data_IF_530351301055
#
_entry.id   IF_530351301055
#
_cell.length_a   1.000
_cell.length_b   1.000
_cell.length_c   1.000
_cell.angle_alpha   90.00
_cell.angle_beta   90.00
_cell.angle_gamma   90.00
#
_symmetry.space_group_name_H-M   'P 1'
#
loop_
_entity.id
_entity.type
_entity.pdbx_description
1 polymer ?
#
# COMPACT_ATOMS: atom_id res chain seq x y z
N UNK A 1 -20.48 21.49 -4.99
CA UNK A 1 -18.98 20.45 -3.99
C UNK A 1 -17.79 20.23 -4.45
N UNK A 2 -17.23 20.54 -3.58
CA UNK A 2 -15.47 21.05 -4.21
C UNK A 2 -14.92 19.61 -4.02
N UNK A 3 -13.93 19.55 -4.87
CA UNK A 3 -13.15 18.48 -4.81
C UNK A 3 -11.86 18.27 -3.68
N UNK A 4 -12.22 17.00 -2.98
CA UNK A 4 -11.53 16.37 -2.14
C UNK A 4 -10.40 15.85 -2.37
N UNK A 5 -9.68 15.93 -1.28
CA UNK A 5 -7.91 14.81 -1.75
C UNK A 5 -7.81 13.87 -2.04
N UNK A 6 -8.94 12.91 -1.48
CA UNK A 6 -8.74 11.68 -1.98
C UNK A 6 -10.08 11.36 -2.79
N UNK A 7 -9.51 11.74 -3.72
CA UNK A 7 -10.14 11.50 -4.88
C UNK A 7 -10.84 10.00 -5.21
N UNK A 8 -11.53 9.33 -6.07
CA UNK A 8 -12.19 7.79 -6.64
C UNK A 8 -10.99 7.39 -7.46
N UNK A 9 -10.00 7.34 -6.92
CA UNK A 9 -9.21 6.60 -7.99
C UNK A 9 -9.52 5.62 -8.23
N UNK A 10 -9.40 4.63 -9.33
CA UNK A 10 -9.98 3.48 -9.33
C UNK A 10 -9.21 2.15 -8.43
N UNK A 11 -9.50 1.03 -7.78
CA UNK A 11 -9.13 0.00 -7.34
C UNK A 11 -7.11 0.19 -7.43
N UNK A 12 -7.63 -0.55 -8.91
CA UNK A 12 -6.36 -0.56 -9.64
C UNK A 12 -5.32 0.33 -9.53
N UNK A 13 -5.12 1.69 -10.03
CA UNK A 13 -4.48 2.46 -9.62
C UNK A 13 -3.69 2.84 -8.12
N UNK A 14 -4.76 2.13 -6.84
CA UNK A 14 -4.27 2.03 -5.57
C UNK A 14 -3.43 0.86 -5.37
N UNK A 15 -3.72 0.02 -5.79
CA UNK A 15 -2.74 -1.34 -6.15
C UNK A 15 -1.07 -1.07 -6.70
N UNK A 16 -1.58 -0.45 -7.61
CA UNK A 16 -0.14 0.01 -8.58
C UNK A 16 0.92 0.54 -7.69
N UNK A 17 0.39 1.20 -6.41
CA UNK A 17 1.17 2.06 -5.64
C UNK A 17 1.30 1.50 -4.32
N UNK A 18 0.07 1.22 -3.82
CA UNK A 18 0.42 0.82 -2.06
C UNK A 18 0.17 -0.63 -2.36
N UNK A 19 0.00 -1.69 -3.49
CA UNK A 19 0.08 -3.28 -3.17
C UNK A 19 1.30 -3.95 -2.90
N UNK A 20 0.96 -5.30 -2.48
CA UNK A 20 2.02 -5.83 -2.14
C UNK A 20 3.07 -5.84 -3.14
N UNK A 21 3.13 -6.16 -4.36
CA UNK A 21 3.73 -6.39 -5.47
C UNK A 21 4.55 -4.99 -4.82
N UNK A 22 3.84 -3.86 -5.14
CA UNK A 22 4.62 -2.32 -5.42
C UNK A 22 5.39 -1.93 -4.13
N UNK A 23 4.66 -2.87 -3.07
CA UNK A 23 5.97 -2.87 -1.97
C UNK A 23 7.63 -3.52 -1.91
N UNK A 24 7.04 -4.47 -3.06
CA UNK A 24 8.25 -5.37 -2.96
C UNK A 24 9.54 -5.43 -4.63
N UNK A 25 8.70 -4.25 -4.77
CA UNK A 25 9.35 -3.98 -6.27
C UNK A 25 11.14 -2.94 -5.38
N UNK A 26 10.53 -2.19 -4.35
CA UNK A 26 11.69 -1.02 -3.72
C UNK A 26 12.49 -1.84 -2.71
N UNK A 27 13.53 -1.00 -2.47
CA UNK A 27 14.49 -1.64 -1.11
C UNK A 27 13.40 -1.31 0.03
N UNK A 28 13.21 0.27 0.35
CA UNK A 28 12.31 0.95 1.21
C UNK A 28 11.06 0.19 1.65
N UNK A 29 10.51 -0.21 0.36
CA UNK A 29 9.26 -0.88 0.62
C UNK A 29 9.04 -2.56 0.88
N UNK A 30 10.13 -2.98 0.93
CA UNK A 30 10.55 -4.13 1.20
C UNK A 30 10.89 -4.01 3.00
N UNK A 31 11.95 -3.01 3.52
CA UNK A 31 12.08 -1.91 4.28
C UNK A 31 10.01 -2.09 5.55
N UNK A 32 9.40 -1.73 5.32
CA UNK A 32 7.91 -1.34 5.16
C UNK A 32 7.38 -2.39 5.72
N UNK A 33 7.54 -3.25 5.00
CA UNK A 33 6.90 -4.60 4.85
C UNK A 33 7.35 -5.72 6.18
N UNK A 34 9.08 -5.57 6.53
CA UNK A 34 9.77 -6.11 7.20
C UNK A 34 9.13 -5.58 8.84
N UNK A 35 8.77 -4.57 9.30
CA UNK A 35 8.66 -3.46 9.92
C UNK A 35 7.16 -4.05 10.59
N UNK A 36 6.26 -3.97 9.35
CA UNK A 36 5.35 -4.39 9.71
C UNK A 36 4.57 -5.66 10.05
N UNK A 37 5.48 -6.84 9.81
CA UNK A 37 5.63 -8.01 10.26
C UNK A 37 6.28 -8.11 11.65
N UNK A 38 7.53 -7.15 11.47
CA UNK A 38 8.07 -7.44 13.91
C UNK A 38 6.60 -6.45 13.98
N UNK A 39 5.77 -5.61 13.93
CA UNK A 39 4.95 -5.23 14.45
C UNK A 39 3.69 -6.20 14.41
N UNK A 40 3.47 -7.23 13.95
CA UNK A 40 2.42 -7.88 14.17
C UNK A 40 1.36 -7.74 13.35
N UNK A 41 1.40 -7.08 12.29
CA UNK A 41 0.42 -6.05 11.85
C UNK A 41 -0.70 -7.42 10.85
N UNK A 42 -1.87 -7.16 10.90
CA UNK A 42 -2.80 -8.42 10.59
C UNK A 42 -2.76 -8.44 8.98
N UNK A 43 -2.57 -7.05 8.78
CA UNK A 43 -2.53 -6.63 7.14
C UNK A 43 -1.23 -5.95 7.04
N UNK A 44 -0.27 -6.37 5.91
CA UNK A 44 0.50 -5.70 5.37
C UNK A 44 0.45 -4.90 4.92
N UNK A 45 -0.34 -4.80 3.53
CA UNK A 45 -0.15 -4.32 2.19
C UNK A 45 -1.47 -4.12 2.06
N UNK A 46 -2.32 -3.14 1.31
CA UNK A 46 -3.54 -3.59 0.25
C UNK A 46 -3.50 -4.69 -0.79
N UNK A 47 -4.59 -5.67 -0.45
CA UNK A 47 -4.85 -6.77 -0.98
C UNK A 47 -5.51 -7.48 -1.74
N UNK A 48 -6.64 -6.67 -1.61
CA UNK A 48 -7.79 -6.49 -2.65
C UNK A 48 -8.09 -5.07 -3.07
#
# INVERSE_FOLDING_TARGET
MSKRTLSNKGRYSVLKVSGFRARMSTPQGRNVIRNRRKKGRKVLAITK
#
